data_IF_609901765537
#
_entry.id   IF_609901765537
#
_cell.length_a   1.000
_cell.length_b   1.000
_cell.length_c   1.000
_cell.angle_alpha   90.00
_cell.angle_beta   90.00
_cell.angle_gamma   90.00
#
_symmetry.space_group_name_H-M   'P 1'
#
loop_
_entity.id
_entity.type
_entity.pdbx_description
1 polymer ?
#
# COMPACT_ATOMS: atom_id res chain seq x y z
N UNK A 1 -33.92 -29.18 1.57
CA UNK A 1 -32.73 -28.41 1.94
C UNK A 1 -31.82 -27.59 1.33
N UNK A 2 -31.57 -26.79 1.79
CA UNK A 2 -30.95 -25.74 1.37
C UNK A 2 -31.12 -24.71 1.52
N UNK A 3 -31.11 -23.92 2.72
CA UNK A 3 -30.79 -22.47 3.08
C UNK A 3 -29.56 -22.53 4.29
N UNK A 4 -29.88 -23.58 5.19
CA UNK A 4 -28.90 -23.58 6.20
C UNK A 4 -27.46 -23.50 5.93
N UNK A 5 -26.88 -23.86 5.12
CA UNK A 5 -25.55 -24.02 4.71
C UNK A 5 -25.20 -23.07 4.15
N UNK A 6 -25.81 -22.17 3.71
CA UNK A 6 -25.09 -20.52 3.11
C UNK A 6 -25.09 -19.89 4.51
N UNK A 7 -26.20 -19.65 5.30
CA UNK A 7 -26.03 -18.85 6.36
C UNK A 7 -24.90 -19.13 7.49
N UNK A 8 -24.84 -20.36 7.41
CA UNK A 8 -23.28 -20.72 8.35
C UNK A 8 -22.17 -20.19 7.65
N UNK A 9 -22.09 -20.62 6.52
CA UNK A 9 -20.73 -20.06 6.45
C UNK A 9 -20.47 -18.39 5.80
N UNK A 10 -21.49 -17.52 5.53
CA UNK A 10 -21.65 -16.07 5.74
C UNK A 10 -21.49 -15.30 7.53
N UNK A 11 -22.23 -16.27 8.29
CA UNK A 11 -21.75 -15.73 10.09
C UNK A 11 -20.80 -15.93 10.03
N UNK A 12 -20.07 -17.19 9.66
CA UNK A 12 -18.84 -17.26 10.10
C UNK A 12 -17.37 -16.61 9.08
N UNK A 13 -17.29 -16.35 7.45
CA UNK A 13 -17.05 -15.36 7.21
C UNK A 13 -17.16 -13.57 8.00
N UNK A 14 -18.35 -13.45 8.44
CA UNK A 14 -18.49 -12.12 8.95
C UNK A 14 -17.49 -11.94 10.27
N UNK A 15 -17.84 -13.22 10.77
CA UNK A 15 -17.29 -13.78 12.34
C UNK A 15 -15.20 -13.16 11.89
N UNK A 16 -14.94 -13.91 10.75
CA UNK A 16 -13.47 -13.72 10.80
C UNK A 16 -12.84 -12.05 9.87
N UNK A 17 -14.01 -11.51 9.08
CA UNK A 17 -13.53 -10.12 8.88
C UNK A 17 -13.59 -9.40 10.17
N UNK A 18 -14.28 -9.48 11.10
CA UNK A 18 -14.30 -8.74 12.03
C UNK A 18 -13.31 -8.34 12.91
N UNK A 19 -12.83 -9.99 13.01
CA UNK A 19 -11.70 -10.52 13.99
C UNK A 19 -10.58 -9.69 13.22
N UNK A 20 -10.74 -9.93 12.04
CA UNK A 20 -9.22 -9.69 11.32
C UNK A 20 -9.06 -7.73 11.17
N UNK A 21 -10.04 -7.09 11.27
CA UNK A 21 -10.06 -5.86 11.30
C UNK A 21 -9.61 -4.95 13.18
N UNK A 22 -10.39 -5.76 14.13
CA UNK A 22 -10.07 -5.56 15.55
C UNK A 22 -8.46 -5.79 15.70
N UNK A 23 -7.69 -6.85 14.75
CA UNK A 23 -6.40 -7.29 15.19
C UNK A 23 -5.57 -6.34 14.33
N UNK A 24 -6.22 -5.55 13.57
CA UNK A 24 -5.03 -4.95 12.69
C UNK A 24 -5.53 -3.31 13.42
N UNK A 25 -6.18 -3.08 13.88
CA UNK A 25 -6.75 -2.01 15.16
C UNK A 25 -5.43 -2.25 15.88
N UNK A 26 -5.45 -3.51 16.51
CA UNK A 26 -4.53 -3.77 17.80
C UNK A 26 -3.31 -3.67 17.68
N UNK A 27 -2.95 -3.28 16.14
CA UNK A 27 -1.16 -3.79 15.71
C UNK A 27 -1.28 -5.20 15.83
N UNK A 28 -1.95 -5.92 15.43
CA UNK A 28 -1.61 -7.39 14.92
C UNK A 28 -1.89 -7.94 13.53
N UNK A 29 -0.45 -7.62 12.61
CA UNK A 29 -1.10 -8.11 11.55
C UNK A 29 -0.95 -9.04 10.96
N UNK A 30 0.21 -10.04 11.70
CA UNK A 30 0.07 -11.14 11.29
C UNK A 30 -0.75 -12.02 11.57
N UNK A 31 -0.87 -11.77 12.62
CA UNK A 31 -2.81 -13.21 13.07
C UNK A 31 -3.98 -12.48 12.29
N UNK A 32 -3.91 -11.35 11.82
CA UNK A 32 -4.77 -10.81 10.89
C UNK A 32 -4.81 -11.27 9.81
N UNK A 33 -3.79 -11.43 9.41
CA UNK A 33 -3.54 -12.47 7.57
C UNK A 33 -4.09 -13.90 7.95
N UNK A 34 -3.62 -14.52 8.86
CA UNK A 34 -4.61 -15.96 9.09
C UNK A 34 -6.03 -16.00 9.09
N UNK A 35 -6.96 -14.69 9.42
CA UNK A 35 -7.56 -14.91 8.80
C UNK A 35 -8.35 -14.65 7.93
N UNK A 36 -7.67 -13.38 7.25
CA UNK A 36 -7.96 -12.81 5.72
C UNK A 36 -7.41 -13.76 4.64
N UNK A 37 -6.88 -14.46 4.95
CA UNK A 37 -6.47 -16.23 4.12
C UNK A 37 -7.30 -16.77 3.59
N UNK A 38 -8.37 -17.25 4.95
CA UNK A 38 -9.84 -17.97 4.79
C UNK A 38 -10.97 -16.65 3.92
N UNK A 39 -10.71 -15.15 4.57
CA UNK A 39 -12.20 -14.77 3.88
C UNK A 39 -11.38 -14.63 2.34
N UNK A 40 -10.17 -15.10 2.20
CA UNK A 40 -10.20 -14.84 0.60
C UNK A 40 -10.65 -16.00 -0.37
N UNK A 41 -10.17 -16.86 0.70
CA UNK A 41 -10.66 -18.27 0.31
C UNK A 41 -12.38 -18.60 0.08
N UNK A 42 -13.32 -17.80 0.65
CA UNK A 42 -14.78 -17.57 0.63
C UNK A 42 -14.78 -17.02 -0.71
N UNK A 43 -14.22 -14.87 -0.54
CA UNK A 43 -14.46 -14.11 -1.46
C UNK A 43 -13.21 -13.68 -2.00
N UNK A 44 -12.55 -14.00 -3.32
CA UNK A 44 -11.73 -13.71 -3.84
C UNK A 44 -11.73 -12.19 -4.56
N UNK A 45 -12.55 -12.24 -4.64
CA UNK A 45 -13.13 -10.70 -5.51
C UNK A 45 -13.28 -9.61 -4.37
N UNK A 46 -13.80 -9.59 -3.09
CA UNK A 46 -14.28 -8.67 -2.04
C UNK A 46 -13.17 -7.99 -2.04
N UNK A 47 -13.56 -6.49 -2.55
CA UNK A 47 -12.65 -5.41 -2.36
C UNK A 47 -12.30 -4.80 -0.88
N UNK A 48 -13.66 -5.44 0.15
CA UNK A 48 -13.03 -4.96 1.31
C UNK A 48 -11.94 -5.65 2.42
N UNK A 49 -11.99 -7.15 1.55
CA UNK A 49 -11.45 -8.20 1.82
C UNK A 49 -10.00 -7.93 1.41
N UNK A 50 -9.76 -7.26 0.26
CA UNK A 50 -8.44 -6.89 -0.86
C UNK A 50 -7.57 -5.96 0.39
N UNK A 51 -8.60 -4.85 0.60
CA UNK A 51 -8.41 -3.74 1.31
C UNK A 51 -7.77 -4.10 2.96
N UNK A 52 -8.02 -4.67 3.43
CA UNK A 52 -8.20 -5.35 4.59
C UNK A 52 -6.19 -6.14 4.37
N UNK A 53 -6.22 -6.91 3.44
CA UNK A 53 -5.30 -7.51 2.85
C UNK A 53 -4.00 -7.28 2.85
N UNK A 54 -3.96 -5.96 1.83
CA UNK A 54 -3.01 -4.78 1.37
C UNK A 54 -2.48 -3.76 2.68
N UNK A 55 -3.87 -3.64 3.64
CA UNK A 55 -3.01 -3.06 4.57
C UNK A 55 -2.23 -4.13 5.78
N UNK A 56 -2.81 -5.30 5.94
CA UNK A 56 -2.15 -6.03 6.77
C UNK A 56 -0.63 -6.44 6.45
N UNK A 57 -0.04 -6.45 4.54
CA UNK A 57 0.87 -6.40 4.29
C UNK A 57 1.83 -5.61 4.56
N UNK A 58 0.98 -4.34 4.13
CA UNK A 58 2.22 -3.23 4.45
C UNK A 58 2.50 -2.57 6.14
N UNK A 59 1.65 -3.21 7.18
CA UNK A 59 1.96 -3.49 8.17
C UNK A 59 2.48 -4.23 8.78
N UNK A 60 3.09 -5.23 8.33
CA UNK A 60 4.28 -6.37 8.08
C UNK A 60 5.30 -5.98 7.54
N UNK A 61 5.64 -4.40 6.65
CA UNK A 61 6.50 -4.25 6.22
C UNK A 61 7.13 -4.93 4.79
N UNK A 62 5.55 -6.23 4.66
CA UNK A 62 6.16 -6.48 2.90
C UNK A 62 5.51 -5.41 2.10
N UNK A 63 6.40 -4.26 1.68
CA UNK A 63 5.45 -3.10 0.69
C UNK A 63 5.69 -3.78 -0.58
N UNK A 64 6.18 -4.64 -1.10
CA UNK A 64 5.90 -5.07 -2.39
C UNK A 64 4.71 -6.09 -2.84
N UNK A 65 4.16 -7.07 -1.70
CA UNK A 65 3.55 -7.60 -2.05
C UNK A 65 1.82 -6.82 -2.04
N UNK A 66 1.75 -5.91 -0.94
CA UNK A 66 1.41 -5.09 -0.39
C UNK A 66 1.11 -4.04 -1.66
N UNK A 67 1.76 -3.53 -2.24
CA UNK A 67 2.07 -2.66 -3.38
C UNK A 67 0.92 -3.68 -4.70
N UNK A 68 1.15 -4.78 -4.66
CA UNK A 68 0.38 -5.70 -5.16
C UNK A 68 -0.69 -5.92 -5.39
N UNK A 69 -1.13 -6.15 -3.78
CA UNK A 69 -2.74 -6.55 -3.56
C UNK A 69 -3.48 -4.93 -3.84
N UNK A 70 -2.65 -3.89 -3.67
CA UNK A 70 -3.20 -2.22 -4.01
C UNK A 70 -3.57 -2.25 -5.42
N UNK A 71 -2.43 -2.89 -6.16
CA UNK A 71 -2.96 -2.77 -7.56
C UNK A 71 -4.07 -3.51 -8.21
N UNK A 72 -4.28 -4.76 -7.41
CA UNK A 72 -5.64 -5.83 -7.06
C UNK A 72 -6.85 -5.13 -6.76
N UNK A 73 -6.68 -3.84 -5.51
CA UNK A 73 -7.46 -3.24 -5.75
C UNK A 73 -8.21 -2.18 -6.00
N UNK A 74 -7.33 -1.34 -6.71
CA UNK A 74 -7.72 -0.12 -7.60
C UNK A 74 -8.55 -1.62 -8.76
N UNK A 75 -8.31 -1.85 -9.31
CA UNK A 75 -8.79 -2.99 -10.34
C UNK A 75 -10.30 -3.56 -9.98
N UNK A 76 -10.27 -3.77 -8.63
CA UNK A 76 -11.89 -3.76 -8.23
C UNK A 76 -12.75 -2.77 -8.27
N UNK A 77 -12.21 -1.87 -7.33
CA UNK A 77 -12.85 -0.28 -7.26
C UNK A 77 -11.79 0.47 -7.64
N UNK A 78 -11.91 1.18 -8.77
CA UNK A 78 -11.43 2.20 -9.42
C UNK A 78 -11.55 3.40 -8.90
N UNK A 79 -12.63 3.84 -7.92
CA UNK A 79 -12.82 4.53 -7.24
C UNK A 79 -12.38 4.50 -5.94
N UNK A 80 -12.01 3.73 -5.21
CA UNK A 80 -11.44 3.92 -3.75
C UNK A 80 -9.84 4.80 -3.99
N UNK A 81 -9.87 6.21 -3.46
CA UNK A 81 -9.04 7.00 -3.42
C UNK A 81 -7.67 6.13 -2.08
N UNK A 82 -8.41 5.14 -1.22
CA UNK A 82 -7.17 4.87 -0.37
C UNK A 82 -6.92 3.82 -0.84
N UNK A 83 -7.01 3.07 -1.87
CA UNK A 83 -5.75 2.21 -2.56
C UNK A 83 -4.88 2.86 -3.35
N UNK A 84 -5.34 3.83 -4.21
CA UNK A 84 -3.72 4.42 -4.23
C UNK A 84 -3.17 5.19 -3.52
N UNK A 85 -3.37 6.03 -2.55
CA UNK A 85 -2.75 5.88 -1.27
C UNK A 85 -1.63 5.11 -1.00
N UNK A 86 -2.67 3.96 -0.35
CA UNK A 86 -1.87 3.35 -0.51
C UNK A 86 -0.88 2.63 -0.92
N UNK A 87 -0.91 1.98 -2.29
CA UNK A 87 0.25 1.84 -3.01
C UNK A 87 1.03 2.81 -2.81
N UNK A 88 0.73 4.11 -3.37
CA UNK A 88 1.79 5.75 -2.92
C UNK A 88 2.86 5.19 -2.22
N UNK A 89 2.20 4.91 -0.95
CA UNK A 89 2.91 4.82 0.59
C UNK A 89 3.84 3.86 0.52
N UNK A 90 3.25 2.76 0.08
CA UNK A 90 4.20 1.27 -0.80
C UNK A 90 5.29 1.44 -1.33
N UNK A 91 5.49 2.24 -2.35
CA UNK A 91 6.39 2.96 -3.21
C UNK A 91 7.38 3.51 -2.50
N UNK A 92 6.53 4.51 -1.94
CA UNK A 92 7.67 5.30 -0.90
C UNK A 92 8.74 4.49 0.00
N UNK A 93 8.21 3.46 0.40
CA UNK A 93 9.11 2.73 0.89
C UNK A 93 9.97 2.13 0.62
N UNK A 94 9.41 2.05 -0.58
CA UNK A 94 10.52 1.13 -1.68
C UNK A 94 11.23 1.96 -2.43
N UNK A 95 11.57 3.64 -2.35
CA UNK A 95 11.94 4.54 -2.50
C UNK A 95 11.78 4.87 -4.33
N UNK A 96 10.43 4.00 -4.67
CA UNK A 96 10.11 4.29 -6.31
C UNK A 96 9.39 5.48 -5.89
N UNK A 97 10.39 6.37 -5.56
CA UNK A 97 9.40 8.20 -5.40
C UNK A 97 8.68 8.71 -6.95
N UNK A 98 9.46 8.29 -8.21
CA UNK A 98 8.64 8.50 -9.35
C UNK A 98 6.62 8.05 -9.16
N UNK A 99 7.33 6.76 -8.79
CA UNK A 99 5.98 5.84 -8.60
C UNK A 99 4.89 6.24 -7.88
N UNK A 100 5.84 6.54 -6.40
CA UNK A 100 4.71 7.38 -5.12
C UNK A 100 4.32 7.91 -5.51
N UNK A 101 5.00 9.26 -6.39
CA UNK A 101 4.04 10.61 -6.83
C UNK A 101 3.30 10.64 -7.46
N UNK A 102 3.09 9.60 -8.36
CA UNK A 102 1.91 9.14 -9.41
C UNK A 102 0.62 9.33 -8.88
N UNK A 103 0.75 7.71 -8.36
CA UNK A 103 -0.08 7.39 -6.83
C UNK A 103 -0.76 8.47 -5.78
N UNK A 104 0.08 8.64 -5.01
CA UNK A 104 0.02 9.68 -4.56
C UNK A 104 -0.86 11.25 -5.04
N UNK A 105 -0.40 11.30 -6.17
CA UNK A 105 -0.97 12.19 -6.75
C UNK A 105 -2.42 12.00 -7.33
N UNK A 106 -2.85 10.84 -7.54
CA UNK A 106 -3.82 10.42 -8.08
C UNK A 106 -4.91 10.76 -6.31
N UNK A 107 -4.53 9.70 -5.92
CA UNK A 107 -5.17 9.61 -4.31
C UNK A 107 -5.68 11.50 -3.87
N UNK A 108 -4.86 12.34 -4.06
CA UNK A 108 -4.90 13.76 -3.60
C UNK A 108 -5.97 14.61 -4.48
N UNK A 109 -5.91 14.24 -5.64
CA UNK A 109 -6.74 14.55 -7.12
C UNK A 109 -8.45 13.96 -6.81
N UNK A 110 -8.10 12.76 -6.08
CA UNK A 110 -9.72 11.97 -6.01
C UNK A 110 -10.31 12.64 -4.32
N UNK A 111 -9.41 13.02 -3.78
CA UNK A 111 -9.62 13.32 -2.57
C UNK A 111 -9.00 14.65 -1.69
N UNK A 112 -8.95 15.77 -2.39
CA UNK A 112 -8.37 16.94 -1.75
C UNK A 112 -9.01 17.06 -0.52
N UNK A 113 -10.05 17.26 0.21
CA UNK A 113 -10.28 17.59 1.35
C UNK A 113 -9.65 16.35 2.42
N UNK A 114 -8.68 15.66 2.18
CA UNK A 114 -7.64 14.36 2.88
C UNK A 114 -6.92 15.29 2.82
N UNK A 115 -6.23 16.06 3.86
CA UNK A 115 -4.96 16.60 4.06
C UNK A 115 -3.65 15.24 4.09
N UNK A 116 -3.44 14.36 4.84
CA UNK A 116 -2.82 13.44 4.78
C UNK A 116 -2.45 12.92 3.53
N UNK A 117 -3.51 12.94 2.54
CA UNK A 117 -3.23 12.28 0.72
C UNK A 117 -2.32 13.64 0.50
N UNK A 118 -3.10 15.11 0.75
CA UNK A 118 -2.34 16.09 0.36
C UNK A 118 -0.38 16.63 1.08
N UNK A 119 -0.60 16.05 2.26
CA UNK A 119 0.59 16.14 2.68
C UNK A 119 1.55 15.14 2.18
N UNK A 120 1.13 13.97 1.77
CA UNK A 120 2.32 12.61 1.43
C UNK A 120 2.83 13.36 0.14
N UNK A 121 1.44 13.70 -0.48
CA UNK A 121 2.00 14.20 -2.28
C UNK A 121 3.12 14.99 -1.85
N UNK A 122 2.61 16.47 -1.22
CA UNK A 122 3.59 17.26 -0.87
C UNK A 122 5.48 16.41 -0.49
N UNK A 123 5.56 15.90 0.43
CA UNK A 123 6.71 15.14 0.89
C UNK A 123 7.25 14.51 0.17
N UNK A 124 6.49 14.04 -1.37
CA UNK A 124 7.09 13.09 -2.32
C UNK A 124 7.88 14.16 -3.27
N UNK A 125 6.92 14.87 -3.67
CA UNK A 125 7.61 16.09 -4.47
C UNK A 125 8.56 16.67 -3.75
N UNK A 126 8.84 16.79 -2.80
CA UNK A 126 9.90 17.57 -1.54
C UNK A 126 11.27 16.83 -2.09
N UNK A 127 10.71 15.54 -1.63
CA UNK A 127 12.04 14.59 -2.12
C UNK A 127 12.77 14.25 -3.54
N UNK A 128 11.73 13.92 -4.32
CA UNK A 128 12.22 14.28 -5.61
C UNK A 128 13.25 15.67 -5.91
N UNK A 129 12.54 16.68 -5.06
CA UNK A 129 13.43 18.08 -5.79
C UNK A 129 15.12 17.67 -5.39
N UNK A 130 14.87 17.69 -3.76
CA UNK A 130 15.54 17.42 -2.88
C UNK A 130 17.11 16.37 -3.85
N UNK A 131 16.13 15.23 -4.35
CA UNK A 131 17.35 14.49 -5.02
C UNK A 131 17.78 14.85 -6.48
N UNK A 132 17.31 15.74 -7.18
CA UNK A 132 17.59 16.45 -8.01
C UNK A 132 18.77 17.30 -7.91
N UNK A 133 18.34 18.24 -6.81
CA UNK A 133 19.09 19.47 -6.25
C UNK A 133 20.55 19.07 -6.27
N UNK A 134 20.70 17.34 -5.56
CA UNK A 134 21.88 17.04 -5.00
C UNK A 134 21.92 16.01 -6.03
N UNK A 135 21.81 16.02 -7.12
CA UNK A 135 22.19 15.42 -8.31
C UNK A 135 21.81 13.84 -8.14
N UNK A 136 21.07 13.83 -7.23
CA UNK A 136 21.04 11.80 -6.76
C UNK A 136 19.94 11.24 -7.59
N UNK A 137 19.98 9.81 -7.80
CA UNK A 137 19.08 9.00 -8.27
C UNK A 137 17.57 9.54 -8.30
N UNK A 138 16.85 9.34 -8.70
CA UNK A 138 15.14 9.67 -8.52
C UNK A 138 14.31 8.48 -7.66
N UNK A 139 15.01 7.60 -7.80
CA UNK A 139 14.58 6.30 -6.94
C UNK A 139 15.23 5.81 -6.34
N UNK A 140 15.51 4.51 -5.71
CA UNK A 140 16.47 3.90 -4.85
C UNK A 140 16.55 2.11 -4.53
N UNK A 141 17.07 1.72 -4.02
CA UNK A 141 17.90 2.15 -2.84
C UNK A 141 19.01 2.70 -4.00
N UNK A 142 20.01 3.98 -3.26
CA UNK A 142 21.06 4.41 -4.00
C UNK A 142 22.17 3.18 -3.60
N UNK A 143 22.77 2.90 -4.33
CA UNK A 143 23.35 1.54 -4.76
C UNK A 143 25.21 2.42 -3.60
N UNK A 144 25.81 1.88 -2.98
CA UNK A 144 27.07 2.42 -2.73
C UNK A 144 27.96 2.53 -3.81
N UNK A 145 28.16 1.83 -4.71
CA UNK A 145 28.84 2.40 -6.04
C UNK A 145 28.32 3.92 -6.61
N UNK A 146 26.95 4.38 -6.40
CA UNK A 146 26.37 5.79 -6.85
C UNK A 146 27.17 6.58 -6.07
N UNK A 147 27.13 5.98 -4.94
CA UNK A 147 28.29 6.90 -3.99
C UNK A 147 29.84 7.55 -3.95
N UNK A 148 30.11 6.60 -4.21
CA UNK A 148 32.12 6.13 -4.75
C UNK A 148 32.11 6.96 -6.10
N UNK A 149 31.33 6.71 -6.80
CA UNK A 149 31.34 7.00 -8.48
C UNK A 149 31.38 8.83 -8.13
N UNK A 150 30.75 9.25 -7.54
CA UNK A 150 30.23 10.88 -7.47
C UNK A 150 31.77 11.62 -6.49
N UNK A 151 32.17 10.80 -5.94
CA UNK A 151 32.89 11.46 -4.84
C UNK A 151 34.10 11.40 -5.88
N UNK A 152 34.80 10.62 -6.57
CA UNK A 152 35.63 10.29 -7.63
C UNK A 152 35.55 11.17 -8.47
N UNK A 153 34.25 11.78 -9.53
CA UNK A 153 34.24 12.11 -10.76
C UNK A 153 34.28 13.80 -10.70
N UNK A 154 35.17 14.35 -9.11
CA UNK A 154 35.30 15.91 -9.20
C UNK A 154 36.83 16.05 -9.44
N UNK A 155 37.58 15.38 -9.84
CA UNK A 155 38.86 15.27 -9.66
C UNK A 155 39.60 15.38 -11.31
N UNK A 156 38.31 16.34 -12.20
CA UNK A 156 39.25 16.07 -13.43
C UNK A 156 38.91 17.56 -14.68
#
# INVERSE_FOLDING_TARGET
>A
MSIAENSDGQDEAYGWYSRARELLESSNPHAALLLIDRLMAQEPQSASVMEMYARALFDTSDFRAAAMAFDVLIQLSPDNDYAHFGKGMCLWRMQQFILSRDELGMASVMRPDRLEYARAYAQVKATLRARIEAGLPLNGPIDNQDKFDRILGDES
#
